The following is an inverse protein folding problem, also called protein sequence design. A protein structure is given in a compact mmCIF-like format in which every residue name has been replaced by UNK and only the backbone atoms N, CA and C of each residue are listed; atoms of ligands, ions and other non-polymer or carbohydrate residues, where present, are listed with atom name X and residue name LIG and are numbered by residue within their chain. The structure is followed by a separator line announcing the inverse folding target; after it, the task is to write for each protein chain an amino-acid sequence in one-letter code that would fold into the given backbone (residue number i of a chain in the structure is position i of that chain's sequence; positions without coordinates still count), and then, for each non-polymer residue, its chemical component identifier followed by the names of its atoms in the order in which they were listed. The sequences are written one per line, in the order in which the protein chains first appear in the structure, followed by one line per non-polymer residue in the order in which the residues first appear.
data_IF_770459165937
#
_entry.id   IF_770459165937
#
_cell.length_a   1.000
_cell.length_b   1.000
_cell.length_c   1.000
_cell.angle_alpha   90.00
_cell.angle_beta   90.00
_cell.angle_gamma   90.00
#
_symmetry.space_group_name_H-M   'P 1'
#
loop_
_entity.id
_entity.type
_entity.pdbx_description
1 polymer ?
#
# COMPACT_ATOMS: atom_id res chain seq x y z
N UNK A 1 9.53 -0.16 20.73
CA UNK A 1 7.96 0.59 20.41
C UNK A 1 7.87 1.20 21.28
N UNK A 2 6.89 2.12 21.68
CA UNK A 2 6.41 3.01 22.43
C UNK A 2 5.98 2.71 23.63
N UNK A 3 6.32 3.15 25.06
CA UNK A 3 5.31 3.09 25.75
C UNK A 3 3.86 3.33 26.11
N UNK A 4 3.58 4.20 25.16
CA UNK A 4 2.14 4.49 24.55
C UNK A 4 1.14 3.72 24.27
N UNK A 5 1.95 2.29 23.97
CA UNK A 5 1.17 1.38 23.22
C UNK A 5 1.64 -0.13 24.36
N UNK A 6 2.00 0.40 25.08
CA UNK A 6 1.88 -0.75 26.30
C UNK A 6 0.47 -1.27 27.09
N UNK A 7 0.14 -2.26 26.66
CA UNK A 7 -1.01 -3.58 27.31
C UNK A 7 -2.45 -2.98 26.37
N UNK A 8 -1.92 -2.64 24.81
CA UNK A 8 -3.24 -2.52 23.90
C UNK A 8 -2.87 -2.87 22.61
N UNK A 9 -3.85 -3.07 21.64
CA UNK A 9 -3.07 -3.25 20.11
C UNK A 9 -3.13 -2.01 18.51
N UNK A 10 -3.12 -1.19 19.78
CA UNK A 10 -3.73 0.18 18.78
C UNK A 10 -2.55 0.01 18.29
N UNK A 11 -1.10 0.08 18.73
CA UNK A 11 -0.17 -0.04 17.31
C UNK A 11 -0.38 -0.61 16.26
N UNK A 12 -0.91 -2.01 15.80
CA UNK A 12 -1.48 -2.04 14.67
C UNK A 12 -2.39 -2.09 13.49
N UNK A 13 -3.23 -1.05 14.35
CA UNK A 13 -4.01 -0.14 13.52
C UNK A 13 -3.33 0.66 12.95
N UNK A 14 -1.99 1.60 13.57
CA UNK A 14 -1.07 2.70 13.16
C UNK A 14 -0.17 2.08 11.71
N UNK A 15 0.49 0.68 11.95
CA UNK A 15 0.92 0.00 11.12
C UNK A 15 0.07 -0.26 9.64
N UNK A 16 -1.34 -1.39 10.17
CA UNK A 16 -1.84 -1.18 9.11
C UNK A 16 -2.22 -0.13 8.12
N UNK A 17 -2.81 1.05 8.62
CA UNK A 17 -3.00 2.75 7.75
C UNK A 17 -1.76 2.99 7.08
N UNK A 18 -0.81 3.13 7.65
CA UNK A 18 0.44 3.28 6.84
C UNK A 18 1.03 2.71 5.66
N UNK A 19 0.64 1.12 5.46
CA UNK A 19 1.16 0.36 4.71
C UNK A 19 -0.19 0.21 3.82
N UNK A 20 -1.33 0.37 4.57
CA UNK A 20 -2.37 0.77 3.05
C UNK A 20 -2.09 1.66 1.83
N UNK A 21 -1.25 2.44 1.95
CA UNK A 21 -1.26 3.14 0.64
C UNK A 21 0.18 2.79 -0.01
N UNK A 22 1.34 2.51 0.76
CA UNK A 22 2.13 1.52 0.09
C UNK A 22 2.40 0.04 -1.09
N UNK A 23 2.28 0.55 -2.24
CA UNK A 23 2.37 -0.43 -3.65
C UNK A 23 3.00 -0.41 -4.68
N UNK A 24 4.42 -0.57 -4.18
CA UNK A 24 5.52 -0.79 -5.04
C UNK A 24 6.23 -2.13 -4.17
N UNK A 25 6.89 -2.25 -5.64
CA UNK A 25 8.18 -3.68 -4.76
C UNK A 25 9.20 -2.33 -3.54
N UNK A 26 9.25 -1.37 -3.39
CA UNK A 26 10.32 -0.54 -2.72
C UNK A 26 9.90 -0.26 -2.01
N UNK A 27 8.25 -0.38 -1.72
CA UNK A 27 7.52 0.15 -0.50
C UNK A 27 7.76 -1.18 0.00
N UNK A 28 7.72 -2.44 -0.43
CA UNK A 28 7.45 -4.05 0.44
C UNK A 28 8.97 -3.91 0.94
N UNK A 29 10.06 -3.40 0.15
CA UNK A 29 11.67 -3.79 0.86
C UNK A 29 11.81 -2.56 1.73
N UNK A 30 11.51 -1.31 1.67
CA UNK A 30 11.42 -0.19 2.58
C UNK A 30 10.81 -0.59 3.97
N UNK A 31 9.91 -1.17 3.94
CA UNK A 31 8.78 -1.47 4.69
C UNK A 31 9.59 -2.48 5.80
N UNK A 32 9.69 -3.49 5.33
CA UNK A 32 10.91 -5.06 5.64
C UNK A 32 11.66 -4.24 6.30
N UNK A 33 12.49 -3.29 5.78
CA UNK A 33 13.70 -2.98 6.32
C UNK A 33 13.59 -1.68 7.33
N UNK A 34 11.93 -0.85 7.78
CA UNK A 34 12.33 -0.52 8.74
C UNK A 34 11.78 -1.46 9.75
N UNK A 35 11.67 -2.45 9.83
CA UNK A 35 10.96 -2.71 10.92
C UNK A 35 12.17 -4.24 11.91
N UNK A 36 12.95 -4.23 10.90
CA UNK A 36 14.26 -5.37 10.90
C UNK A 36 14.86 -5.41 12.38
N UNK A 37 15.44 -4.20 12.58
CA UNK A 37 15.94 -3.59 13.88
C UNK A 37 14.45 -3.01 15.14
N UNK A 38 13.48 -3.04 15.09
CA UNK A 38 12.71 -3.10 15.71
C UNK A 38 12.02 -4.17 16.68
N UNK A 39 11.92 -3.72 18.06
CA UNK A 39 10.57 -4.60 18.62
C UNK A 39 9.55 -5.25 17.99
N UNK A 40 9.28 -6.22 17.00
CA UNK A 40 7.74 -6.26 16.66
C UNK A 40 6.91 -7.46 16.92
N UNK A 41 7.37 -7.94 18.43
CA UNK A 41 7.05 -9.20 18.94
C UNK A 41 5.11 -8.80 18.75
N UNK A 42 4.56 -8.08 19.25
CA UNK A 42 3.36 -7.38 18.63
C UNK A 42 2.63 -6.98 17.41
N UNK A 43 3.37 -7.45 17.27
CA UNK A 43 3.54 -7.24 15.24
C UNK A 43 3.28 -8.46 14.39
N UNK A 44 3.49 -9.52 15.04
CA UNK A 44 3.35 -10.72 14.30
C UNK A 44 2.72 -10.84 13.12
N UNK A 45 1.46 -10.68 13.41
CA UNK A 45 0.41 -10.75 12.54
C UNK A 45 0.10 -9.80 11.39
N UNK A 46 0.40 -8.45 11.92
CA UNK A 46 0.46 -7.71 11.22
C UNK A 46 0.90 -7.21 10.18
N UNK A 47 2.24 -7.09 10.75
CA UNK A 47 3.45 -7.15 9.58
C UNK A 47 3.55 -8.01 8.30
N UNK A 48 3.20 -9.62 8.62
CA UNK A 48 3.08 -9.87 7.24
C UNK A 48 1.97 -9.55 6.42
N UNK A 49 0.45 -9.52 7.03
CA UNK A 49 -0.79 -9.05 6.43
C UNK A 49 -0.33 -7.99 5.55
N UNK A 50 0.44 -7.40 6.39
CA UNK A 50 0.54 -5.73 5.44
C UNK A 50 1.97 -6.01 4.54
N UNK A 51 2.70 -6.73 4.13
CA UNK A 51 3.41 -6.84 3.28
C UNK A 51 2.91 -7.49 2.12
N UNK A 52 1.91 -8.67 2.33
CA UNK A 52 1.75 -9.31 1.78
C UNK A 52 0.12 -8.48 0.72
N UNK A 53 -0.45 -7.42 1.77
CA UNK A 53 -1.26 -6.22 0.93
C UNK A 53 -0.27 -5.46 0.11
N UNK A 54 0.78 -4.89 0.27
CA UNK A 54 1.50 -4.78 -0.28
C UNK A 54 2.30 -4.42 -2.26
N UNK A 55 2.67 -6.02 -1.86
CA UNK A 55 2.93 -7.26 -2.67
C UNK A 55 1.69 -7.33 -3.51
N UNK A 56 0.67 -7.64 -3.13
CA UNK A 56 -0.28 -7.57 -4.13
C UNK A 56 -1.07 -6.66 -4.77
N UNK A 57 -0.54 -5.27 -4.46
CA UNK A 57 -0.91 -4.08 -5.22
C UNK A 57 -0.50 -3.67 -6.20
N UNK A 58 1.30 -4.02 -6.04
CA UNK A 58 2.27 -3.98 -6.86
C UNK A 58 1.83 -4.65 -7.96
N UNK A 59 1.62 -5.97 -7.37
CA UNK A 59 1.62 -7.04 -9.01
C UNK A 59 0.17 -6.89 -9.61
N UNK A 60 -0.76 -6.02 -8.77
CA UNK A 60 -2.15 -5.61 -9.46
C UNK A 60 -1.33 -4.16 -10.66
N UNK A 61 -0.62 -3.38 -10.50
CA UNK A 61 -0.46 -2.28 -10.81
C UNK A 61 0.26 -2.54 -12.07
N UNK A 62 1.41 -3.46 -11.71
CA UNK A 62 2.15 -3.77 -12.91
C UNK A 62 1.18 -5.06 -13.98
N UNK A 63 0.61 -5.26 -14.08
CA UNK A 63 -0.37 -6.14 -14.75
C UNK A 63 -1.51 -5.32 -15.19
N UNK A 64 -1.94 -4.44 -15.00
CA UNK A 64 -3.07 -3.66 -15.44
C UNK A 64 -3.17 -2.34 -15.50
N UNK A 65 -1.96 -1.55 -15.34
CA UNK A 65 -1.78 -0.43 -15.26
C UNK A 65 -1.88 -0.05 -16.75
N UNK A 66 -1.04 -0.45 -17.67
CA UNK A 66 -1.34 0.11 -19.00
C UNK A 66 -2.50 -0.49 -19.51
N UNK A 67 -3.31 -1.45 -19.30
CA UNK A 67 -4.63 -1.87 -19.60
C UNK A 67 -5.38 -0.84 -18.86
N UNK A 68 -5.75 -0.48 -18.11
CA UNK A 68 -6.33 1.03 -17.37
C UNK A 68 -5.74 2.41 -18.36
N UNK A 69 -4.68 2.77 -18.27
CA UNK A 69 -4.22 3.91 -18.88
C UNK A 69 -4.62 3.77 -20.89
N UNK A 70 -4.60 2.47 -21.11
CA UNK A 70 -5.25 2.53 -22.81
C UNK A 70 -6.86 2.68 -22.50
N UNK A 71 -7.68 2.00 -22.12
CA UNK A 71 -9.05 2.09 -21.86
C UNK A 71 -9.38 3.70 -21.50
N UNK A 72 -8.98 4.30 -20.74
CA UNK A 72 -8.91 5.56 -20.63
C UNK A 72 -8.33 6.77 -21.93
N UNK A 73 -7.81 6.25 -22.47
CA UNK A 73 -7.30 6.83 -23.47
C UNK A 73 -8.23 6.57 -25.08
N UNK A 74 -9.04 5.56 -25.13
CA UNK A 74 -9.81 5.03 -25.70
C UNK A 74 -11.21 5.70 -25.50
N UNK A 75 -11.31 5.80 -23.92
CA UNK A 75 -12.64 6.12 -23.68
C UNK A 75 -12.67 7.75 -23.78
N UNK A 76 -11.63 8.67 -23.54
CA UNK A 76 -11.22 9.98 -23.82
C UNK A 76 -11.01 10.30 -25.43
N UNK A 77 -10.77 9.61 -26.49
CA UNK A 77 -11.24 9.87 -27.67
C UNK A 77 -12.44 9.99 -28.20
N UNK A 78 -13.26 8.68 -27.83
CA UNK A 78 -14.76 8.81 -27.77
C UNK A 78 -15.89 9.55 -26.77
N UNK A 79 -14.74 10.01 -26.25
CA UNK A 79 -15.89 11.05 -25.29
C UNK A 79 -15.02 12.40 -24.89
N UNK A 80 -15.11 13.31 -26.15
CA UNK A 80 -14.65 14.78 -25.69
C UNK A 80 -14.61 15.52 -24.71
N UNK A 81 -13.91 15.96 -24.06
CA UNK A 81 -14.43 16.69 -22.72
C UNK A 81 -14.56 18.18 -23.19
N UNK A 82 -15.54 18.70 -23.36
CA UNK A 82 -16.14 20.12 -24.15
C UNK A 82 -15.82 20.59 -23.02
N UNK A 83 -14.71 21.97 -23.40
CA UNK A 83 -14.43 23.22 -22.24
C UNK A 83 -15.96 23.58 -21.68
N UNK A 84 -16.17 23.61 -20.55
CA UNK A 84 -17.14 24.40 -20.00
C UNK A 84 -16.99 26.21 -19.98
N UNK A 85 -17.49 26.68 -21.26
CA UNK A 85 -17.36 28.15 -21.12
C UNK A 85 -18.09 28.50 -19.87
#
# INVERSE_FOLDING_TARGET
LDKRFEGNFQITYCVEYAAFLLNSDKDAEDFTAFFKDKDTSKLTMILPQSLDGIRAKSGWLKRSKDDVIHWLEEWRKSNPIEPKI
#
